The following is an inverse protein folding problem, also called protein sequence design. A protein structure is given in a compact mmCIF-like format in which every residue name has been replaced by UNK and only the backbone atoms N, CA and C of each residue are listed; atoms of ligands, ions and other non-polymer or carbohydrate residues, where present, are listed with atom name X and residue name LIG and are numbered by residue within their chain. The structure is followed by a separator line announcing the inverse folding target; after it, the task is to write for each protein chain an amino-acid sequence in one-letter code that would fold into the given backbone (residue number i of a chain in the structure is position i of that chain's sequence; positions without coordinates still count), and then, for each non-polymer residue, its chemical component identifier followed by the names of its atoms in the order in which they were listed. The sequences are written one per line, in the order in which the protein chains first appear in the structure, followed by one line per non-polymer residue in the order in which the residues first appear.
data_IF_848140705830
#
_entry.id   IF_848140705830
#
_cell.length_a   1.000
_cell.length_b   1.000
_cell.length_c   1.000
_cell.angle_alpha   90.00
_cell.angle_beta   90.00
_cell.angle_gamma   90.00
#
_symmetry.space_group_name_H-M   'P 1'
#
loop_
_entity.id
_entity.type
_entity.pdbx_description
1 polymer ?
#
# COMPACT_ATOMS: atom_id res chain seq x y z
N UNK A 1 13.62 17.78 4.09
CA UNK A 1 14.27 16.65 3.61
C UNK A 1 13.63 17.01 2.01
N UNK A 2 14.08 17.05 0.57
CA UNK A 2 13.83 17.14 -0.67
C UNK A 2 14.44 15.76 -1.39
N UNK A 3 13.57 15.30 -2.46
CA UNK A 3 14.03 14.45 -2.70
C UNK A 3 15.34 14.15 -4.05
N UNK A 4 15.93 13.79 -4.49
CA UNK A 4 17.02 13.66 -5.47
C UNK A 4 16.52 14.23 -6.95
N UNK A 5 17.15 14.16 -7.93
CA UNK A 5 16.76 14.61 -9.23
C UNK A 5 16.04 13.95 -10.10
N UNK A 6 16.40 12.67 -10.07
CA UNK A 6 16.01 11.78 -10.53
C UNK A 6 14.33 11.14 -9.72
N UNK A 7 14.32 11.03 -8.40
CA UNK A 7 13.14 11.09 -7.92
C UNK A 7 12.28 12.03 -8.15
N UNK A 8 12.51 13.16 -8.11
CA UNK A 8 11.65 14.73 -8.49
C UNK A 8 11.65 14.90 -9.58
N UNK A 9 11.99 14.25 -10.45
CA UNK A 9 11.53 13.59 -12.05
C UNK A 9 10.21 13.09 -12.05
N UNK A 10 10.36 11.71 -11.59
CA UNK A 10 9.53 11.19 -11.30
C UNK A 10 7.90 11.27 -11.06
N UNK A 11 8.52 12.20 -9.72
CA UNK A 11 7.24 12.50 -8.90
C UNK A 11 6.72 13.54 -9.47
N UNK A 12 7.18 14.44 -10.33
CA UNK A 12 6.50 15.44 -11.04
C UNK A 12 5.89 14.96 -12.67
N UNK A 13 6.41 14.06 -13.32
CA UNK A 13 6.15 13.20 -14.74
C UNK A 13 4.37 12.71 -14.35
N UNK A 14 4.97 11.97 -13.14
CA UNK A 14 3.24 10.80 -13.20
C UNK A 14 2.39 11.51 -12.09
N UNK A 15 2.35 13.01 -11.15
CA UNK A 15 1.35 13.60 -10.96
C UNK A 15 0.93 14.67 -12.01
N UNK A 16 2.09 15.05 -13.12
CA UNK A 16 1.42 15.58 -14.19
C UNK A 16 0.25 14.98 -15.37
N UNK A 17 0.97 13.92 -15.65
CA UNK A 17 0.41 12.72 -16.25
C UNK A 17 -0.73 12.25 -15.60
N UNK A 18 -0.87 11.83 -14.41
CA UNK A 18 -1.75 11.12 -13.94
C UNK A 18 -2.74 11.45 -13.22
N UNK A 19 -1.90 12.76 -12.84
CA UNK A 19 -2.66 13.05 -10.98
C UNK A 19 -2.46 11.92 -10.24
N UNK A 20 -2.02 10.92 -10.62
CA UNK A 20 -1.99 9.47 -9.27
C UNK A 20 -0.22 9.74 -8.24
N UNK A 21 -0.15 9.33 -7.09
CA UNK A 21 1.21 9.42 -6.47
C UNK A 21 1.50 8.51 -6.75
N UNK A 22 3.16 8.48 -6.89
CA UNK A 22 4.01 8.09 -7.34
C UNK A 22 4.65 6.82 -6.11
N UNK A 23 4.21 5.67 -6.15
CA UNK A 23 4.61 4.69 -4.89
C UNK A 23 5.43 5.61 -4.03
N UNK A 24 7.07 5.63 -4.62
CA UNK A 24 7.99 5.97 -3.91
C UNK A 24 8.15 7.57 -3.72
N UNK A 25 8.04 8.18 -2.62
CA UNK A 25 8.72 9.87 -2.43
C UNK A 25 6.89 11.03 -1.62
N UNK A 26 6.12 9.98 -1.54
CA UNK A 26 4.52 10.65 -1.54
C UNK A 26 4.53 11.49 0.16
N UNK A 27 5.91 11.10 0.79
CA UNK A 27 6.19 12.09 1.63
C UNK A 27 6.96 12.65 1.88
N UNK A 28 7.07 13.46 0.50
CA UNK A 28 7.83 15.00 0.37
C UNK A 28 6.78 15.90 0.26
N UNK A 29 5.57 15.57 -0.68
CA UNK A 29 4.47 16.16 -0.73
C UNK A 29 2.99 16.25 0.20
N UNK A 30 3.12 15.66 0.99
CA UNK A 30 2.13 15.07 2.13
C UNK A 30 1.29 15.89 2.89
N UNK A 31 0.16 16.48 2.60
CA UNK A 31 -0.41 17.15 3.64
C UNK A 31 -1.26 17.01 4.44
N UNK A 32 -1.88 16.95 5.13
CA UNK A 32 -3.12 17.17 6.04
C UNK A 32 -3.50 16.23 6.45
N UNK A 33 -2.90 14.93 6.63
CA UNK A 33 -3.71 13.44 7.00
C UNK A 33 -1.94 13.43 8.25
N UNK A 34 -1.27 14.52 8.40
CA UNK A 34 -0.60 13.93 9.45
C UNK A 34 -0.58 13.39 10.93
N UNK A 35 -2.19 14.24 11.48
CA UNK A 35 -2.37 13.44 12.61
C UNK A 35 -2.78 12.67 12.59
N UNK A 36 -3.75 11.71 11.68
CA UNK A 36 -3.86 10.36 11.08
C UNK A 36 -2.75 9.17 11.30
N UNK A 37 -1.94 9.79 10.26
CA UNK A 37 -0.63 8.95 10.53
C UNK A 37 0.50 8.83 11.51
N UNK A 38 0.24 9.87 12.70
CA UNK A 38 0.91 10.24 13.71
C UNK A 38 0.08 9.34 14.71
N UNK A 39 -1.33 9.37 15.00
CA UNK A 39 -2.10 8.11 15.46
C UNK A 39 -1.87 7.25 15.11
N UNK A 40 -1.98 6.85 14.31
CA UNK A 40 -1.49 4.98 13.57
C UNK A 40 -0.29 4.86 14.08
N UNK A 41 0.40 5.70 14.05
CA UNK A 41 1.74 5.45 14.18
C UNK A 41 2.41 5.41 16.43
N UNK A 42 1.48 6.37 16.88
CA UNK A 42 1.81 6.38 18.43
C UNK A 42 0.95 5.15 19.10
N UNK A 43 0.00 5.03 18.57
CA UNK A 43 -1.30 3.60 18.98
C UNK A 43 -1.33 2.28 18.45
N UNK A 44 -0.54 2.00 17.24
CA UNK A 44 -0.51 0.63 16.67
C UNK A 44 0.89 0.33 16.26
N UNK A 45 1.58 1.02 15.16
CA UNK A 45 3.18 0.97 14.85
C UNK A 45 3.56 0.60 15.74
N UNK A 46 4.27 2.04 16.49
CA UNK A 46 4.88 2.10 17.73
C UNK A 46 4.59 0.90 18.97
N UNK A 47 3.50 0.54 19.05
CA UNK A 47 3.34 -0.49 20.44
C UNK A 47 2.35 -1.06 19.88
N UNK A 48 0.68 -1.32 20.17
CA UNK A 48 0.02 -2.27 19.89
C UNK A 48 0.29 -3.71 18.86
N UNK A 49 0.99 -3.12 17.41
CA UNK A 49 1.50 -4.43 16.56
C UNK A 49 2.76 -4.65 16.97
N UNK A 50 3.66 -4.02 16.74
CA UNK A 50 4.84 -4.63 17.82
C UNK A 50 4.43 -5.59 18.77
N UNK A 51 3.84 -4.69 19.64
CA UNK A 51 3.20 -6.48 21.08
C UNK A 51 2.73 -7.28 20.64
N UNK A 52 2.53 -7.69 19.56
CA UNK A 52 1.62 -8.77 18.76
C UNK A 52 -0.03 -8.74 18.73
N UNK A 53 -0.39 -7.42 18.83
CA UNK A 53 -1.94 -7.27 18.61
C UNK A 53 -2.41 -6.94 17.15
N UNK A 54 -3.79 -7.08 16.94
CA UNK A 54 -3.93 -7.11 15.03
C UNK A 54 -5.06 -5.98 15.36
N UNK A 55 -5.07 -4.94 14.40
CA UNK A 55 -6.08 -3.90 13.93
C UNK A 55 -6.68 -4.16 12.35
N UNK A 56 -7.56 -3.80 12.24
CA UNK A 56 -8.40 -3.14 11.33
C UNK A 56 -9.02 -2.08 11.28
N UNK A 57 -9.07 -1.15 10.01
CA UNK A 57 -9.37 -0.48 9.51
C UNK A 57 -9.74 -0.07 8.23
N UNK A 58 -10.67 0.76 7.97
CA UNK A 58 -11.56 1.11 6.60
C UNK A 58 -11.16 2.73 5.86
N UNK A 59 -10.16 2.58 5.50
CA UNK A 59 -10.05 4.10 4.49
C UNK A 59 -11.30 4.69 4.12
N UNK A 60 -11.93 5.38 4.27
CA UNK A 60 -13.30 6.11 3.99
C UNK A 60 -12.79 7.21 3.01
N UNK A 61 -13.07 7.58 1.71
CA UNK A 61 -12.76 8.58 1.08
C UNK A 61 -13.43 8.58 -0.87
N UNK A 62 -13.86 9.73 -1.35
CA UNK A 62 -14.27 9.48 -2.73
C UNK A 62 -13.24 9.54 -3.51
N UNK A 63 -13.20 8.97 -5.10
CA UNK A 63 -12.61 9.03 -5.85
C UNK A 63 -11.47 10.06 -5.73
N UNK A 64 -10.22 10.14 -5.92
CA UNK A 64 -9.21 11.22 -6.44
C UNK A 64 -9.22 11.94 -4.88
N UNK A 65 -9.66 11.58 -3.66
CA UNK A 65 -9.66 12.00 -1.96
C UNK A 65 -7.98 11.82 -2.12
N UNK A 66 -7.28 10.91 -2.43
CA UNK A 66 -6.04 10.68 -1.74
C UNK A 66 -6.18 8.88 -1.47
N UNK A 67 -7.01 8.57 -1.29
CA UNK A 67 -6.50 6.88 -0.57
C UNK A 67 -5.46 6.24 -1.33
N UNK A 68 -5.06 5.98 -2.15
CA UNK A 68 -3.30 5.49 -2.21
C UNK A 68 -2.33 6.20 -2.00
N UNK A 69 -2.45 7.98 -1.92
CA UNK A 69 -1.98 8.41 -1.45
C UNK A 69 -1.57 8.24 0.04
N UNK A 70 -2.54 8.10 0.89
CA UNK A 70 -2.81 7.50 2.49
C UNK A 70 -2.28 6.76 2.78
N UNK A 71 -2.35 5.51 1.93
CA UNK A 71 -2.15 3.88 2.04
C UNK A 71 -0.21 3.90 1.77
N UNK A 72 0.17 4.59 1.00
CA UNK A 72 1.70 4.90 0.55
C UNK A 72 2.31 5.59 1.73
N UNK A 73 1.35 6.75 2.53
CA UNK A 73 2.14 7.20 3.81
C UNK A 73 2.00 6.30 4.42
N UNK A 74 0.80 5.45 4.98
CA UNK A 74 0.21 4.60 6.05
C UNK A 74 2.27 3.68 6.10
N UNK A 75 2.45 3.04 4.53
CA UNK A 75 3.65 2.38 3.89
C UNK A 75 4.88 3.10 4.68
N UNK A 76 4.78 4.44 3.97
CA UNK A 76 6.79 4.51 4.67
C UNK A 76 6.37 4.45 6.31
N UNK A 77 5.17 5.09 7.25
CA UNK A 77 5.45 5.02 8.44
C UNK A 77 6.04 3.64 8.54
N UNK A 78 5.45 2.74 7.88
CA UNK A 78 5.14 1.26 8.69
C UNK A 78 6.87 0.55 8.38
N UNK A 79 7.47 1.08 7.21
CA UNK A 79 8.78 0.72 7.02
C UNK A 79 10.05 1.24 8.12
N UNK A 80 9.27 2.50 8.58
CA UNK A 80 10.41 3.49 9.67
C UNK A 80 10.43 2.62 10.94
N UNK A 81 9.15 1.93 11.17
CA UNK A 81 9.01 1.06 12.60
C UNK A 81 9.39 -0.38 11.89
N UNK A 82 10.24 -0.75 10.52
CA UNK A 82 10.55 -2.35 10.95
C UNK A 82 9.18 -2.97 10.60
N UNK A 83 8.30 -2.91 9.86
CA UNK A 83 6.98 -3.65 9.67
C UNK A 83 7.63 -3.96 8.13
N UNK A 84 6.96 -5.35 7.72
CA UNK A 84 7.40 -5.52 6.35
C UNK A 84 5.37 -5.18 5.89
N UNK A 85 5.43 -5.06 4.79
CA UNK A 85 4.32 -4.44 3.80
C UNK A 85 3.59 -4.90 2.64
N UNK A 86 2.72 -5.51 2.14
CA UNK A 86 2.09 -5.77 0.71
C UNK A 86 0.65 -4.61 1.12
N UNK A 87 1.18 -4.25 -0.41
CA UNK A 87 0.40 -3.30 -1.12
C UNK A 87 -0.36 -4.11 -2.17
N UNK A 88 -1.87 -4.68 -2.22
CA UNK A 88 -2.51 -5.10 -3.07
C UNK A 88 -3.53 -3.87 -3.50
N UNK A 89 -3.29 -4.15 -5.11
CA UNK A 89 -4.23 -3.09 -6.23
C UNK A 89 -6.02 -4.22 -6.33
N UNK A 90 -7.15 -3.96 -6.06
CA UNK A 90 -7.97 -4.71 -6.10
C UNK A 90 -8.31 -4.75 -7.22
N UNK A 91 -7.95 -5.74 -8.25
CA UNK A 91 -8.37 -5.60 -9.55
C UNK A 91 -9.89 -6.46 -10.00
N UNK A 92 -10.47 -7.18 -10.45
CA UNK A 92 -11.16 -7.81 -10.34
C UNK A 92 -10.54 -9.10 -11.04
N UNK A 93 -9.22 -9.42 -11.98
CA UNK A 93 -8.20 -10.32 -12.00
C UNK A 93 -7.45 -10.33 -11.09
N UNK A 94 -6.84 -9.61 -9.93
CA UNK A 94 -5.78 -9.53 -9.28
C UNK A 94 -6.24 -9.97 -8.06
N UNK A 95 -7.96 -9.85 -7.39
CA UNK A 95 -7.95 -10.17 -5.95
C UNK A 95 -9.50 -10.07 -5.94
N UNK A 96 -10.32 -11.64 -6.01
CA UNK A 96 -11.85 -11.43 -5.59
C UNK A 96 -11.92 -11.79 -4.43
N UNK A 97 -12.67 -10.74 -4.28
CA UNK A 97 -13.27 -10.69 -2.65
C UNK A 97 -14.17 -11.61 -1.84
N UNK A 98 -14.37 -13.14 -2.93
CA UNK A 98 -14.84 -14.48 -2.70
C UNK A 98 -14.07 -15.72 -2.68
N UNK A 99 -12.88 -15.28 -2.72
CA UNK A 99 -11.63 -16.34 -2.83
C UNK A 99 -10.41 -15.82 -1.92
N UNK A 100 -10.66 -16.33 -0.96
CA UNK A 100 -9.37 -16.32 0.55
C UNK A 100 -7.97 -16.86 0.00
N UNK A 101 -8.40 -17.88 -1.30
CA UNK A 101 -6.97 -18.50 -1.73
C UNK A 101 -6.47 -17.68 -2.75
N UNK A 102 -7.32 -16.61 -3.29
CA UNK A 102 -6.36 -15.49 -4.25
C UNK A 102 -6.41 -14.22 -3.29
N UNK A 103 -6.82 -14.33 -2.10
CA UNK A 103 -6.26 -12.82 -1.27
C UNK A 103 -4.61 -13.32 -0.88
N UNK A 104 -4.61 -14.54 -0.60
CA UNK A 104 -3.60 -14.88 0.39
C UNK A 104 -3.03 -14.91 -1.06
N UNK A 105 -2.63 -15.35 -2.01
CA UNK A 105 -1.44 -15.57 -3.39
C UNK A 105 -1.64 -13.68 -3.63
N UNK A 106 -2.22 -12.96 -3.47
CA UNK A 106 -2.12 -11.56 -3.50
C UNK A 106 -1.62 -10.81 -3.10
N UNK A 107 -1.77 -11.30 -1.37
CA UNK A 107 -0.89 -10.79 -0.60
C UNK A 107 0.78 -11.07 -0.61
N UNK A 108 0.84 -12.49 -0.92
CA UNK A 108 2.12 -12.93 -1.23
C UNK A 108 2.80 -12.91 -2.33
N UNK A 109 2.21 -12.29 -3.25
CA UNK A 109 2.75 -11.95 -4.37
C UNK A 109 3.03 -9.83 -4.37
N UNK A 110 2.15 -9.63 -3.28
CA UNK A 110 2.33 -7.82 -3.56
C UNK A 110 3.00 -7.26 -2.08
N UNK A 111 3.90 -8.35 -1.13
CA UNK A 111 4.54 -8.06 -0.24
C UNK A 111 5.94 -7.27 -0.79
N UNK A 112 6.86 -6.21 -0.41
CA UNK A 112 7.21 -5.45 -0.59
C UNK A 112 8.26 -5.68 -0.02
N UNK A 113 9.47 -5.80 -0.63
CA UNK A 113 10.78 -5.68 0.31
C UNK A 113 11.34 -3.91 -0.22
N UNK A 114 11.68 -3.51 1.30
CA UNK A 114 12.47 -2.35 1.17
C UNK A 114 13.57 -2.74 1.92
N UNK A 115 14.64 -1.20 1.31
CA UNK A 115 15.88 -1.49 2.40
C UNK A 115 16.02 -0.04 2.70
N UNK A 116 15.94 0.56 3.97
CA UNK A 116 15.95 1.55 4.20
C UNK A 116 16.69 2.38 4.32
N UNK A 117 16.55 3.72 3.52
CA UNK A 117 17.78 4.69 2.96
C UNK A 117 18.18 3.89 0.98
N UNK A 118 17.63 3.16 0.72
CA UNK A 118 17.91 2.77 -0.54
C UNK A 118 16.98 3.34 -1.24
N UNK A 119 17.37 4.31 -2.92
CA UNK A 119 16.45 4.47 -3.67
C UNK A 119 15.92 3.93 -4.52
N UNK A 120 15.90 2.45 -4.72
CA UNK A 120 15.92 1.46 -5.72
C UNK A 120 14.14 1.58 -5.89
N UNK A 121 14.17 1.32 -6.82
CA UNK A 121 12.65 0.54 -7.09
C UNK A 121 12.27 -0.33 -5.66
N UNK A 122 10.87 -0.46 -5.71
CA UNK A 122 10.41 -1.38 -4.62
C UNK A 122 9.88 -2.80 -5.36
N UNK A 123 11.13 -3.68 -4.67
CA UNK A 123 10.82 -5.16 -5.31
C UNK A 123 9.53 -5.69 -4.88
N UNK A 124 8.63 -6.75 -5.32
CA UNK A 124 7.53 -7.46 -4.89
C UNK A 124 7.81 -8.90 -4.78
N UNK A 125 7.33 -9.59 -3.42
CA UNK A 125 6.81 -10.60 -3.85
C UNK A 125 7.38 -11.49 -2.64
N UNK A 126 6.73 -12.62 -2.04
CA UNK A 126 7.40 -13.51 -0.71
C UNK A 126 8.58 -13.75 -1.01
N UNK A 127 9.12 -14.02 -1.78
CA UNK A 127 10.00 -14.62 -2.15
C UNK A 127 11.67 -13.83 -1.94
N UNK A 128 11.23 -12.67 -2.82
CA UNK A 128 11.88 -11.64 -2.86
C UNK A 128 12.33 -10.83 -1.53
N UNK A 129 11.18 -10.73 -0.27
CA UNK A 129 11.02 -10.42 1.08
C UNK A 129 12.07 -11.84 1.71
N UNK A 130 12.17 -12.64 1.34
CA UNK A 130 12.67 -13.44 1.92
C UNK A 130 14.38 -13.81 1.38
N UNK A 131 14.73 -13.50 0.17
CA UNK A 131 15.61 -12.81 -0.25
C UNK A 131 16.32 -11.64 0.39
N UNK A 132 16.02 -10.64 0.33
CA UNK A 132 15.80 -9.43 0.60
C UNK A 132 16.34 -9.16 2.21
N UNK A 133 15.72 -10.47 2.88
CA UNK A 133 16.17 -10.57 4.53
C UNK A 133 16.92 -11.56 4.87
N UNK A 134 17.54 -12.18 3.81
CA UNK A 134 18.98 -12.90 3.94
C UNK A 134 19.73 -12.34 3.38
N UNK A 135 19.74 -11.99 2.08
CA UNK A 135 20.97 -10.61 1.71
C UNK A 135 21.36 -9.71 3.00
N UNK A 136 20.45 -8.88 3.96
CA UNK A 136 20.84 -7.93 4.83
C UNK A 136 21.30 -8.73 5.61
N UNK A 137 21.16 -9.76 6.16
CA UNK A 137 22.21 -10.69 7.09
C UNK A 137 23.76 -11.27 6.98
N UNK A 138 23.32 -11.16 5.62
CA UNK A 138 24.78 -11.97 4.88
C UNK A 138 25.98 -10.20 4.33
N UNK A 139 25.11 -9.11 3.91
CA UNK A 139 25.93 -8.40 3.34
C UNK A 139 27.07 -7.73 4.64
N UNK A 140 27.28 -7.20 5.52
CA UNK A 140 27.89 -7.11 6.32
C UNK A 140 29.46 -8.00 6.95
N UNK A 141 29.04 -9.13 6.07
CA UNK A 141 30.54 -10.12 5.93
C UNK A 141 30.72 -9.80 4.76
N UNK A 142 30.17 -9.57 3.73
CA UNK A 142 30.84 -9.15 2.44
C UNK A 142 30.98 -10.34 1.58
N UNK A 143 30.47 -11.23 1.92
CA UNK A 143 30.15 -12.51 1.22
C UNK A 143 28.93 -12.54 0.28
N UNK A 144 29.42 -13.34 -0.94
CA UNK A 144 28.12 -14.00 -1.45
C UNK A 144 26.97 -15.21 -0.91
N UNK A 145 26.23 -14.56 -1.29
CA UNK A 145 24.68 -15.32 -0.19
C UNK A 145 24.81 -16.88 -0.90
N UNK A 146 25.31 -17.39 -1.73
CA UNK A 146 26.01 -18.77 -2.41
C UNK A 146 27.36 -19.42 -1.27
N UNK A 147 28.30 -18.77 -0.54
CA UNK A 147 29.58 -19.08 0.28
C UNK A 147 29.24 -19.93 0.97
N UNK A 148 29.95 -21.06 0.89
CA UNK A 148 30.14 -21.92 2.05
C UNK A 148 29.39 -21.45 3.47
N UNK A 149 30.26 -20.77 3.62
CA UNK A 149 30.67 -19.82 5.05
C UNK A 149 28.89 -18.90 5.81
N UNK A 150 28.25 -19.08 4.66
CA UNK A 150 27.19 -18.15 4.91
C UNK A 150 26.34 -18.72 5.60
N UNK A 151 26.04 -20.26 6.15
CA UNK A 151 25.20 -20.56 6.61
C UNK A 151 25.91 -20.99 8.58
N UNK A 152 27.02 -19.95 8.21
CA UNK A 152 27.76 -20.39 9.85
C UNK A 152 27.76 -18.88 10.06
N UNK A 153 27.27 -18.04 9.52
CA UNK A 153 27.00 -16.74 10.05
C UNK A 153 26.48 -16.57 11.58
N UNK A 154 26.56 -16.14 12.45
CA UNK A 154 25.86 -16.41 13.48
C UNK A 154 24.18 -15.64 13.51
N UNK A 155 23.96 -14.59 12.70
CA UNK A 155 22.76 -14.11 12.26
C UNK A 155 21.98 -15.03 11.12
N UNK A 156 22.40 -15.53 10.69
CA UNK A 156 22.05 -16.62 9.60
C UNK A 156 21.51 -18.03 9.73
N UNK A 157 22.70 -18.24 11.04
CA UNK A 157 21.94 -19.34 11.53
C UNK A 157 21.35 -19.42 12.94
N UNK A 158 21.20 -18.16 13.55
CA UNK A 158 20.42 -17.98 14.42
C UNK A 158 19.28 -17.71 13.64
N UNK A 159 18.83 -17.09 12.57
CA UNK A 159 17.64 -17.02 12.16
C UNK A 159 16.88 -18.54 12.00
N UNK A 160 17.45 -18.96 11.05
CA UNK A 160 17.45 -20.82 10.66
C UNK A 160 16.88 -21.47 11.60
N UNK A 161 17.46 -21.44 12.46
CA UNK A 161 17.12 -22.23 13.85
C UNK A 161 15.91 -21.44 14.45
N UNK A 162 15.69 -19.87 14.32
CA UNK A 162 14.56 -19.28 15.03
C UNK A 162 13.47 -20.10 14.61
N UNK A 163 13.52 -20.10 12.98
CA UNK A 163 12.43 -20.47 12.03
C UNK A 163 12.04 -21.97 12.24
N UNK A 164 12.53 -22.73 12.41
CA UNK A 164 13.28 -24.25 12.57
C UNK A 164 12.26 -24.82 13.95
N UNK A 165 12.60 -23.81 15.21
CA UNK A 165 11.72 -24.03 16.41
C UNK A 165 10.56 -23.08 17.07
N UNK A 166 10.41 -22.14 16.07
CA UNK A 166 8.88 -21.39 16.70
C UNK A 166 7.85 -21.94 15.78
N UNK A 167 7.06 -22.29 16.51
CA UNK A 167 5.72 -22.71 16.06
C UNK A 167 5.19 -22.03 15.23
N UNK A 168 4.42 -22.16 13.73
CA UNK A 168 3.57 -21.49 12.97
C UNK A 168 2.24 -22.43 13.16
N UNK A 169 1.08 -21.73 12.48
CA UNK A 169 0.24 -22.36 12.24
C UNK A 169 0.23 -23.35 11.01
N UNK A 170 0.74 -23.20 9.83
CA UNK A 170 1.09 -24.07 8.95
C UNK A 170 2.88 -24.93 9.08
N UNK A 171 2.71 -26.28 9.56
CA UNK A 171 4.13 -26.46 9.48
C UNK A 171 4.76 -26.73 8.06
N UNK A 172 3.87 -26.86 6.66
CA UNK A 172 4.06 -26.74 5.31
C UNK A 172 4.66 -25.58 4.89
N UNK A 173 4.12 -24.48 5.45
CA UNK A 173 4.48 -23.24 5.41
C UNK A 173 6.02 -23.05 5.94
N UNK A 174 6.22 -23.70 7.35
CA UNK A 174 7.12 -23.14 7.77
C UNK A 174 8.65 -23.54 7.15
N UNK A 175 8.15 -25.17 6.57
CA UNK A 175 8.88 -26.27 5.90
C UNK A 175 9.56 -25.38 4.78
N UNK A 176 8.32 -24.72 3.93
CA UNK A 176 8.13 -24.13 2.43
C UNK A 176 9.27 -22.96 2.84
N UNK A 177 9.55 -21.91 3.51
CA UNK A 177 10.28 -20.68 3.90
C UNK A 177 11.57 -21.25 4.36
N UNK A 178 11.37 -22.41 5.11
CA UNK A 178 13.08 -23.05 5.38
C UNK A 178 14.20 -24.17 4.75
N UNK A 179 13.24 -24.58 3.91
CA UNK A 179 13.71 -24.66 2.05
C UNK A 179 13.68 -24.07 1.11
N UNK A 180 13.31 -22.78 1.38
CA UNK A 180 13.48 -22.09 0.16
C UNK A 180 15.00 -21.53 0.80
N UNK A 181 14.75 -20.55 2.11
CA UNK A 181 16.44 -19.74 2.39
C UNK A 181 17.32 -21.07 1.68
N UNK A 182 17.50 -22.32 2.21
CA UNK A 182 18.18 -23.71 2.38
C UNK A 182 18.66 -23.45 0.59
N UNK A 183 17.41 -23.53 -0.25
CA UNK A 183 18.05 -23.65 -1.85
C UNK A 183 18.43 -22.50 -2.07
N UNK A 184 18.35 -21.48 -1.91
CA UNK A 184 18.99 -20.21 -1.99
C UNK A 184 20.67 -19.99 -1.98
N UNK A 185 20.58 -20.33 -0.85
CA UNK A 185 22.26 -20.72 -0.19
C UNK A 185 22.55 -21.84 -0.72
N UNK A 186 22.62 -22.51 -1.72
CA UNK A 186 22.68 -23.66 -2.14
C UNK A 186 22.74 -23.65 -3.73
N UNK A 187 21.93 -22.85 -4.03
CA UNK A 187 22.13 -22.77 -5.46
C UNK A 187 20.91 -23.49 -6.20
N UNK A 188 19.88 -24.19 -5.48
CA UNK A 188 19.12 -25.40 -6.21
C UNK A 188 17.86 -24.40 -6.85
N UNK A 189 18.31 -24.15 -7.95
CA UNK A 189 17.41 -23.34 -8.88
C UNK A 189 15.69 -23.89 -8.82
N UNK A 190 16.23 -24.89 -9.40
CA UNK A 190 14.49 -25.88 -9.43
C UNK A 190 13.93 -26.05 -8.35
N UNK A 191 14.21 -26.37 -6.83
CA UNK A 191 13.85 -25.73 -5.86
C UNK A 191 13.30 -24.93 -5.43
N UNK A 192 13.96 -23.71 -5.41
CA UNK A 192 13.57 -22.30 -5.67
C UNK A 192 12.03 -21.77 -6.47
N UNK A 193 12.60 -22.45 -7.40
CA UNK A 193 11.01 -21.95 -8.72
C UNK A 193 9.54 -22.93 -8.13
N UNK A 194 10.18 -24.46 -7.41
CA UNK A 194 8.75 -25.11 -7.16
C UNK A 194 8.51 -24.63 -5.58
N UNK A 195 9.04 -23.58 -4.86
CA UNK A 195 8.85 -23.71 -3.32
C UNK A 195 8.20 -21.96 -4.00
N UNK A 196 9.27 -21.13 -4.80
CA UNK A 196 8.02 -19.80 -4.49
C UNK A 196 6.93 -19.85 -5.35
N UNK A 197 6.48 -20.41 -6.13
CA UNK A 197 5.41 -21.18 -6.70
C UNK A 197 4.51 -21.49 -5.49
N UNK A 198 4.76 -22.59 -4.59
CA UNK A 198 3.97 -22.50 -3.64
C UNK A 198 3.83 -21.67 -2.46
N UNK A 199 4.63 -20.74 -2.43
CA UNK A 199 4.48 -19.80 -1.41
C UNK A 199 3.87 -18.47 -2.00
N UNK A 200 3.63 -18.26 -2.90
CA UNK A 200 2.83 -17.73 -4.09
C UNK A 200 1.33 -18.28 -4.05
N UNK A 201 1.11 -19.34 -3.50
CA UNK A 201 -0.52 -20.22 -3.76
C UNK A 201 -0.15 -20.35 -4.75
N UNK A 202 0.26 -20.22 -5.67
CA UNK A 202 0.20 -21.06 -7.37
C UNK A 202 -0.04 -22.71 -7.32
N UNK A 203 -0.68 -23.03 -8.70
CA UNK A 203 -0.71 -24.56 -8.61
C UNK A 203 0.71 -25.07 -8.65
N UNK A 204 1.62 -25.64 -7.61
CA UNK A 204 2.34 -26.36 -7.89
C UNK A 204 1.73 -27.69 -8.38
N UNK A 205 3.06 -28.19 -9.35
CA UNK A 205 2.37 -29.76 -10.56
C UNK A 205 2.48 -30.87 -9.45
N UNK A 206 2.45 -32.05 -9.94
CA UNK A 206 2.40 -33.03 -9.27
C UNK A 206 3.98 -33.42 -8.92
N UNK A 207 4.81 -33.11 -10.03
CA UNK A 207 5.93 -33.66 -9.96
C UNK A 207 6.77 -32.45 -8.64
N UNK A 208 6.45 -31.36 -8.89
CA UNK A 208 6.73 -30.24 -7.86
C UNK A 208 6.39 -30.98 -6.26
N UNK A 209 5.36 -31.06 -6.40
CA UNK A 209 4.95 -31.78 -4.54
C UNK A 209 4.88 -33.14 -4.47
N UNK A 210 5.90 -33.72 -5.28
CA UNK A 210 6.67 -34.85 -4.69
C UNK A 210 8.06 -34.91 -4.03
N UNK A 211 8.48 -33.61 -4.85
CA UNK A 211 9.91 -33.54 -4.34
C UNK A 211 9.83 -32.19 -2.91
N UNK A 212 8.76 -31.40 -2.71
CA UNK A 212 8.44 -30.61 -2.07
C UNK A 212 8.08 -31.34 -0.81
N UNK A 213 7.49 -32.76 -0.54
CA UNK A 213 6.88 -33.63 0.27
C UNK A 213 8.01 -34.23 0.57
N UNK A 214 9.25 -34.26 0.20
CA UNK A 214 10.60 -34.95 0.91
C UNK A 214 11.56 -34.13 1.97
N UNK A 215 11.07 -32.55 1.86
CA UNK A 215 11.20 -31.71 2.97
C UNK A 215 10.23 -31.00 4.00
N UNK A 216 9.32 -32.19 3.38
CA UNK A 216 8.16 -31.54 5.02
C UNK A 216 7.16 -30.70 4.21
N UNK A 217 7.03 -30.53 2.94
CA UNK A 217 6.07 -29.71 2.55
C UNK A 217 5.02 -29.88 1.68
N UNK A 218 3.76 -30.99 2.64
CA UNK A 218 2.59 -31.98 2.16
C UNK A 218 1.39 -31.37 1.47
N UNK A 219 0.90 -30.48 2.34
CA UNK A 219 -0.33 -29.43 2.32
C UNK A 219 -0.12 -28.89 0.35
N UNK A 220 -1.46 -28.75 0.10
CA UNK A 220 -1.69 -28.05 -0.94
C UNK A 220 -2.46 -26.44 -0.49
N UNK A 221 -2.29 -25.38 -0.99
CA UNK A 221 -3.07 -24.45 -0.68
C UNK A 221 -4.19 -24.29 -1.30
N UNK A 222 -5.35 -24.16 -0.72
CA UNK A 222 -6.75 -24.21 -0.84
C UNK A 222 -7.80 -23.16 -0.80
N UNK A 223 -8.76 -22.75 -0.76
CA UNK A 223 -9.68 -21.74 0.02
C UNK A 223 -9.99 -22.11 1.14
N UNK A 224 -9.76 -23.36 1.79
CA UNK A 224 -10.42 -23.38 3.30
C UNK A 224 -9.27 -23.50 4.06
N UNK A 225 -7.68 -23.61 3.52
CA UNK A 225 -6.52 -23.45 4.28
C UNK A 225 -5.65 -21.62 4.04
N UNK A 226 -6.34 -21.52 3.38
CA UNK A 226 -5.49 -20.34 2.44
C UNK A 226 -5.46 -19.27 3.88
N UNK A 227 -6.52 -18.69 4.89
CA UNK A 227 -6.54 -17.89 6.25
C UNK A 227 -5.42 -18.16 7.29
N UNK A 228 -4.83 -19.68 6.79
CA UNK A 228 -3.94 -20.76 7.94
C UNK A 228 -2.21 -20.02 7.06
N UNK A 229 -2.59 -19.97 5.68
CA UNK A 229 -1.73 -19.53 5.15
C UNK A 229 -0.85 -18.44 5.47
N UNK A 230 -2.14 -17.39 5.54
CA UNK A 230 -1.98 -15.74 5.61
C UNK A 230 -1.77 -15.26 7.38
N UNK A 231 -1.80 -15.83 7.87
CA UNK A 231 -1.57 -16.27 9.38
C UNK A 231 0.15 -16.82 9.59
N UNK A 232 0.19 -18.06 8.78
CA UNK A 232 1.83 -18.17 8.99
C UNK A 232 2.55 -17.31 8.14
N UNK A 233 1.89 -16.83 7.24
CA UNK A 233 2.72 -15.52 6.76
C UNK A 233 3.02 -14.43 7.58
N UNK A 234 2.12 -13.95 8.55
CA UNK A 234 2.34 -12.70 9.32
C UNK A 234 2.95 -13.55 10.64
N UNK A 235 3.33 -14.30 11.22
CA UNK A 235 3.94 -15.54 11.94
C UNK A 235 5.54 -15.48 11.55
N UNK A 236 5.68 -15.29 10.20
CA UNK A 236 6.89 -15.92 9.65
C UNK A 236 7.55 -14.23 9.58
N UNK A 237 7.12 -13.41 9.14
CA UNK A 237 7.48 -12.35 8.86
C UNK A 237 8.09 -11.40 10.50
N UNK A 238 6.97 -11.90 11.45
CA UNK A 238 7.96 -11.41 12.78
C UNK A 238 9.20 -12.25 13.35
N UNK A 239 8.86 -13.68 12.83
CA UNK A 239 10.37 -14.46 12.93
C UNK A 239 11.38 -13.85 12.35
N UNK A 240 11.52 -13.68 10.95
CA UNK A 240 12.36 -12.93 10.01
C UNK A 240 13.22 -11.68 10.63
N UNK A 241 12.29 -10.96 11.40
CA UNK A 241 12.92 -9.96 12.65
C UNK A 241 12.40 -8.84 12.57
N UNK A 242 10.79 -8.38 11.48
CA UNK A 242 10.08 -7.96 11.73
C UNK A 242 8.78 -7.27 12.56
N UNK A 243 8.43 -6.19 12.96
CA UNK A 243 7.85 -5.58 14.01
C UNK A 243 6.20 -6.34 13.86
N UNK A 244 5.98 -6.55 12.58
CA UNK A 244 4.71 -7.32 11.94
C UNK A 244 4.27 -6.84 10.50
N UNK A 245 3.33 -7.32 9.76
CA UNK A 245 3.10 -7.16 8.86
C UNK A 245 1.89 -6.12 8.05
N UNK A 246 1.92 -4.98 7.36
CA UNK A 246 0.56 -4.07 7.87
C UNK A 246 0.27 -4.53 5.68
N UNK A 247 -1.30 -4.82 5.83
CA UNK A 247 -1.63 -5.01 4.68
C UNK A 247 -2.26 -3.95 3.98
N UNK A 248 -2.10 -3.21 3.11
CA UNK A 248 -3.10 -2.51 2.65
C UNK A 248 -3.90 -3.07 1.10
N UNK A 249 -5.02 -2.72 1.34
CA UNK A 249 -5.91 -3.14 0.15
C UNK A 249 -6.19 -1.62 -0.64
N UNK A 250 -6.26 -1.25 -1.87
CA UNK A 250 -6.67 -0.59 -2.47
C UNK A 250 -7.24 -0.19 -3.79
N UNK A 251 -8.22 -0.02 -4.20
CA UNK A 251 -9.47 0.30 -4.87
C UNK A 251 -10.82 -0.27 -4.88
N UNK A 252 -11.15 -0.28 -3.41
CA UNK A 252 -13.00 -0.51 -3.25
C UNK A 252 -14.08 -0.18 -4.01
N UNK A 253 -13.48 0.95 -4.91
CA UNK A 253 -14.58 1.39 -6.39
C UNK A 253 -15.57 0.08 -6.56
N UNK A 254 -14.95 -0.77 -6.82
CA UNK A 254 -15.89 -2.05 -7.85
C UNK A 254 -16.31 -2.72 -7.07
N UNK A 255 -15.87 -2.56 -5.26
CA UNK A 255 -16.85 -3.50 -4.51
C UNK A 255 -18.46 -2.85 -5.01
N UNK A 256 -18.45 -1.51 -5.07
CA UNK A 256 -20.00 -1.15 -6.15
C UNK A 256 -20.49 -2.22 -7.19
N UNK A 257 -19.50 -2.37 -7.98
CA UNK A 257 -20.05 -2.84 -9.36
C UNK A 257 -20.10 -4.13 -9.36
N UNK A 258 -20.13 -5.27 -8.25
CA UNK A 258 -20.46 -6.22 -7.45
C UNK A 258 -22.01 -6.50 -7.03
N UNK A 259 -22.66 -7.27 -7.76
CA UNK A 259 -24.69 -7.57 -6.99
C UNK A 259 -24.63 -8.97 -6.64
N UNK A 260 -25.30 -9.14 -5.89
CA UNK A 260 -26.12 -10.28 -5.14
C UNK A 260 -25.30 -11.31 -4.73
N UNK A 261 -24.83 -12.74 -4.92
CA UNK A 261 -23.90 -13.55 -4.60
C UNK A 261 -22.25 -13.68 -4.23
N UNK A 262 -22.15 -12.03 -5.26
CA UNK A 262 -20.49 -11.89 -4.90
C UNK A 262 -20.57 -11.20 -4.01
N UNK A 263 -21.18 -9.84 -3.81
CA UNK A 263 -21.16 -8.64 -3.04
C UNK A 263 -21.19 -9.35 -1.83
N UNK A 264 -22.03 -10.57 -1.07
CA UNK A 264 -22.17 -11.11 0.01
C UNK A 264 -21.72 -11.74 0.06
N UNK A 265 -20.76 -12.32 -0.53
CA UNK A 265 -19.58 -13.29 -0.05
C UNK A 265 -18.02 -12.17 0.09
N UNK A 266 -17.85 -11.25 -0.61
CA UNK A 266 -16.97 -10.12 0.17
C UNK A 266 -17.39 -9.42 1.05
N UNK A 267 -18.58 -8.95 1.70
CA UNK A 267 -18.67 -8.40 2.84
C UNK A 267 -18.59 -9.68 4.19
N UNK A 268 -18.97 -11.01 3.67
CA UNK A 268 -18.54 -12.51 4.64
C UNK A 268 -17.21 -12.23 4.81
N UNK A 269 -16.43 -12.72 4.01
CA UNK A 269 -14.95 -12.41 3.73
C UNK A 269 -14.04 -11.09 4.71
N UNK A 270 -14.98 -10.12 4.54
CA UNK A 270 -14.60 -8.82 4.89
C UNK A 270 -14.83 -9.29 6.90
N UNK A 271 -16.42 -9.11 6.98
CA UNK A 271 -16.72 -9.64 8.46
C UNK A 271 -15.50 -10.67 8.81
N UNK A 272 -15.27 -11.52 8.02
CA UNK A 272 -14.52 -12.99 8.81
C UNK A 272 -12.89 -12.14 9.20
N UNK A 273 -12.39 -11.50 8.33
CA UNK A 273 -10.73 -10.83 8.39
C UNK A 273 -10.98 -9.98 9.34
N UNK A 274 -12.12 -8.92 9.61
CA UNK A 274 -11.91 -8.17 11.22
C UNK A 274 -12.30 -9.28 12.55
N UNK A 275 -12.92 -10.38 12.54
CA UNK A 275 -13.24 -11.43 13.32
C UNK A 275 -11.86 -11.72 13.55
N UNK A 276 -10.66 -12.42 12.90
CA UNK A 276 -9.76 -13.11 12.95
C UNK A 276 -8.45 -12.03 13.38
N UNK A 277 -8.61 -10.70 12.88
CA UNK A 277 -7.56 -9.64 13.17
C UNK A 277 -7.89 -9.69 15.27
N UNK A 278 -9.07 -10.03 15.69
CA UNK A 278 -8.75 -9.95 16.89
C UNK A 278 -8.32 -11.11 17.67
N UNK A 279 -7.87 -12.44 17.09
CA UNK A 279 -8.08 -13.62 17.71
C UNK A 279 -6.66 -13.86 17.49
N UNK A 280 -6.34 -14.05 15.84
CA UNK A 280 -5.52 -14.82 15.03
C UNK A 280 -4.04 -14.44 14.41
N UNK A 281 -4.14 -12.68 13.62
CA UNK A 281 -3.13 -12.34 13.42
C UNK A 281 -1.94 -11.22 14.03
N UNK A 282 -1.03 -11.82 14.67
CA UNK A 282 -0.25 -11.35 15.48
C UNK A 282 0.52 -10.22 14.72
N UNK A 283 0.46 -8.81 15.34
CA UNK A 283 1.35 -7.81 14.90
C UNK A 283 0.62 -7.37 13.67
N UNK A 284 -0.78 -7.25 13.16
CA UNK A 284 -0.73 -6.75 11.45
C UNK A 284 -1.92 -5.86 11.76
N UNK A 285 -1.56 -5.17 10.65
CA UNK A 285 -2.63 -3.98 10.63
C UNK A 285 -3.25 -4.03 8.86
N UNK A 286 -4.79 -4.49 8.67
CA UNK A 286 -5.52 -4.50 7.57
C UNK A 286 -6.00 -3.39 7.67
N UNK A 287 -5.93 -2.30 6.11
CA UNK A 287 -6.38 -1.15 5.78
C UNK A 287 -6.83 -1.52 4.33
N UNK A 288 -8.32 -1.48 4.56
CA UNK A 288 -8.94 -1.21 3.15
C UNK A 288 -9.57 0.47 3.02
N UNK A 289 -9.27 0.28 1.86
CA UNK A 289 -9.28 1.79 0.77
C UNK A 289 -10.88 1.31 0.25
N UNK A 290 -11.90 2.46 0.62
CA UNK A 290 -13.31 1.96 0.02
C UNK A 290 -13.66 3.46 -0.19
N UNK A 291 -14.71 3.17 -1.19
CA UNK A 291 -15.55 4.50 -1.26
C UNK A 291 -16.84 4.91 -0.04
N UNK A 292 -17.13 6.18 0.06
CA UNK A 292 -18.20 6.97 0.71
C UNK A 292 -19.61 5.65 0.85
N UNK A 293 -19.88 5.34 -0.68
CA UNK A 293 -21.09 4.72 -1.13
C UNK A 293 -21.02 3.32 -0.34
N UNK A 294 -19.90 3.09 -0.59
CA UNK A 294 -19.88 1.15 0.38
C UNK A 294 -20.27 1.40 1.62
N UNK A 295 -20.04 2.38 2.45
CA UNK A 295 -20.29 2.42 3.72
C UNK A 295 -21.81 2.79 3.91
N UNK A 296 -22.39 3.44 3.56
CA UNK A 296 -24.02 4.39 2.88
C UNK A 296 -24.82 3.20 2.55
N UNK A 297 -24.40 2.40 1.29
CA UNK A 297 -25.39 1.85 0.52
C UNK A 297 -24.99 -0.16 0.59
N UNK A 298 -23.87 -0.41 1.11
CA UNK A 298 -23.51 -1.65 0.94
C UNK A 298 -23.51 -2.31 2.07
N UNK A 299 -22.84 -1.60 3.28
CA UNK A 299 -23.04 -1.79 4.56
C UNK A 299 -24.12 -2.37 5.59
N UNK A 300 -24.97 -1.27 5.54
CA UNK A 300 -26.26 -1.56 6.21
C UNK A 300 -27.24 -2.41 5.72
N UNK A 301 -27.05 -3.75 4.66
CA UNK A 301 -27.33 -4.61 4.00
C UNK A 301 -26.81 -5.93 4.60
N UNK A 302 -25.91 -5.41 5.46
CA UNK A 302 -24.93 -6.77 6.04
C UNK A 302 -25.13 -6.32 7.56
N UNK A 303 -25.95 -6.58 8.56
CA UNK A 303 -25.61 -6.30 9.38
C UNK A 303 -24.50 -7.16 10.65
N UNK A 304 -24.37 -8.23 10.10
CA UNK A 304 -22.97 -8.60 10.86
C UNK A 304 -21.51 -7.79 10.75
N UNK A 305 -21.26 -7.07 9.24
CA UNK A 305 -20.28 -6.15 8.59
C UNK A 305 -20.53 -5.33 10.10
N UNK A 306 -21.73 -4.10 9.42
CA UNK A 306 -22.16 -3.18 9.81
C UNK A 306 -21.87 -3.10 11.62
N UNK A 307 -22.34 -3.82 12.04
CA UNK A 307 -22.10 -4.64 13.94
C UNK A 307 -20.18 -4.02 13.95
N UNK A 308 -19.55 -4.48 12.90
CA UNK A 308 -18.43 -4.39 13.58
C UNK A 308 -17.34 -3.37 12.76
N UNK A 309 -17.86 -2.96 11.87
CA UNK A 309 -17.49 -1.25 10.97
C UNK A 309 -17.88 -0.03 11.72
N UNK A 310 -19.28 0.20 11.86
CA UNK A 310 -19.79 1.19 12.86
C UNK A 310 -19.55 1.91 14.02
N UNK A 311 -19.33 3.03 13.69
CA UNK A 311 -18.97 4.04 14.53
C UNK A 311 -19.21 5.41 14.87
N UNK A 312 -19.23 6.00 16.19
CA UNK A 312 -19.90 6.85 16.90
C UNK A 312 -19.14 7.90 15.71
N UNK A 313 -18.12 8.01 15.67
CA UNK A 313 -17.55 9.20 15.52
C UNK A 313 -15.60 8.22 14.23
N UNK A 314 -15.65 9.25 13.27
CA UNK A 314 -14.39 8.39 12.50
C UNK A 314 -12.79 8.22 13.92
N UNK A 315 -11.55 7.70 13.12
CA UNK A 315 -10.76 7.85 13.70
C UNK A 315 -9.87 9.06 13.25
N UNK A 316 -9.27 9.63 14.86
CA UNK A 316 -8.99 10.79 14.67
C UNK A 316 -7.98 10.29 16.32
N UNK A 317 -7.29 11.95 16.38
CA UNK A 317 -6.39 11.70 17.81
C UNK A 317 -7.33 11.86 19.17
N UNK A 318 -8.13 12.00 18.64
CA UNK A 318 -9.36 11.60 20.70
C UNK A 318 -9.97 10.08 20.25
N UNK A 319 -10.17 9.69 19.31
CA UNK A 319 -10.71 8.46 18.66
C UNK A 319 -9.63 7.20 18.19
N UNK A 320 -8.71 6.76 18.68
CA UNK A 320 -7.59 5.50 17.91
C UNK A 320 -8.56 4.65 17.99
N UNK A 321 -9.76 4.20 18.34
CA UNK A 321 -10.38 2.65 18.60
C UNK A 321 -11.45 3.19 16.96
N UNK A 322 -11.89 3.85 16.64
CA UNK A 322 -12.27 3.68 15.02
C UNK A 322 -11.86 2.96 14.16
N UNK A 323 -12.86 1.94 13.44
CA UNK A 323 -12.16 0.94 12.59
C UNK A 323 -12.32 2.41 10.99
N UNK A 324 -13.10 3.37 11.14
CA UNK A 324 -13.31 4.14 9.84
C UNK A 324 -12.55 5.30 9.92
N UNK A 325 -11.24 5.76 9.08
CA UNK A 325 -10.76 6.81 8.81
C UNK A 325 -11.27 7.85 7.23
N UNK A 326 -11.72 8.65 7.66
CA UNK A 326 -12.23 9.69 6.73
C UNK A 326 -11.38 10.42 5.87
N UNK A 327 -10.97 10.47 4.68
CA UNK A 327 -9.93 11.56 3.97
C UNK A 327 -10.85 13.25 3.56
N UNK A 328 -11.71 12.55 3.72
CA UNK A 328 -12.96 14.34 3.78
C UNK A 328 -12.71 14.90 5.19
N UNK A 329 -12.72 14.32 6.44
CA UNK A 329 -13.31 14.89 7.50
C UNK A 329 -11.67 15.09 8.18
N UNK A 330 -10.34 15.77 7.45
CA UNK A 330 -8.96 15.94 7.90
C UNK A 330 -9.35 17.16 9.17
N UNK A 331 -8.17 17.47 9.80
CA UNK A 331 -8.10 18.19 10.76
C UNK A 331 -7.83 19.70 10.01
N UNK A 332 -7.67 19.86 8.56
CA UNK A 332 -6.96 21.52 7.97
C UNK A 332 -8.42 21.71 7.12
N UNK A 333 -8.47 22.30 6.77
CA UNK A 333 -9.79 22.80 5.57
C UNK A 333 -9.01 22.39 4.52
N UNK A 334 -9.81 22.08 3.20
CA UNK A 334 -9.28 21.68 2.10
C UNK A 334 -8.35 22.81 1.45
N UNK A 335 -8.57 23.79 1.14
CA UNK A 335 -7.92 25.08 0.58
C UNK A 335 -6.49 25.06 1.10
N UNK A 336 -6.16 24.70 2.42
CA UNK A 336 -4.55 24.74 3.25
C UNK A 336 -4.36 23.72 2.56
N UNK A 337 -4.46 22.45 2.19
CA UNK A 337 -4.70 21.20 2.08
C UNK A 337 -3.35 21.75 0.50
N UNK A 338 -4.18 22.25 -0.26
CA UNK A 338 -4.15 22.23 -1.48
C UNK A 338 -3.10 22.86 -1.21
N UNK A 339 -2.89 24.38 -1.07
CA UNK A 339 -1.97 25.60 -0.68
C UNK A 339 -0.59 24.65 -0.45
N UNK A 340 -0.79 23.62 0.65
CA UNK A 340 0.57 23.34 1.35
C UNK A 340 0.95 21.94 0.47
N UNK A 341 0.32 21.39 -0.34
CA UNK A 341 0.87 20.56 -1.62
C UNK A 341 1.24 21.50 -2.44
N UNK A 342 0.64 22.78 -3.22
CA UNK A 342 2.01 23.21 -4.26
C UNK A 342 2.45 23.37 -3.47
N UNK A 343 3.04 24.25 -2.55
CA UNK A 343 4.05 24.84 -1.73
C UNK A 343 4.97 23.47 -1.44
N UNK A 344 4.72 22.50 -1.35
CA UNK A 344 5.78 21.46 -1.03
C UNK A 344 6.11 20.75 -2.49
N UNK A 345 5.06 20.49 -3.51
CA UNK A 345 5.81 20.72 -4.41
C UNK A 345 6.36 21.38 -5.89
N UNK A 346 6.62 22.61 -5.27
CA UNK A 346 7.32 23.61 -6.02
C UNK A 346 8.81 23.21 -5.99
N UNK A 347 9.06 22.96 -4.80
CA UNK A 347 10.90 22.80 -4.46
C UNK A 347 11.52 21.12 -5.42
N UNK A 348 10.35 20.51 -5.56
CA UNK A 348 10.66 19.47 -6.17
C UNK A 348 10.64 19.52 -7.64
N UNK A 349 9.57 20.13 -8.03
CA UNK A 349 10.11 21.09 -9.09
C UNK A 349 10.73 21.46 -10.11
N UNK A 350 11.32 22.64 -9.28
CA UNK A 350 12.57 23.00 -9.33
C UNK A 350 13.96 22.09 -9.87
N UNK A 351 14.26 21.37 -8.62
CA UNK A 351 14.93 20.21 -8.70
C UNK A 351 14.30 19.43 -9.94
N UNK A 352 13.43 18.84 -10.46
CA UNK A 352 13.02 17.84 -11.28
C UNK A 352 13.75 18.38 -12.72
N UNK A 353 13.51 19.52 -12.60
CA UNK A 353 14.06 20.61 -14.13
C UNK A 353 15.09 21.29 -14.20
N UNK A 354 15.35 21.23 -12.54
CA UNK A 354 17.15 22.51 -13.11
C UNK A 354 16.38 23.91 -12.75
N UNK A 355 15.47 24.16 -12.82
CA UNK A 355 15.09 25.72 -12.62
C UNK A 355 14.39 26.35 -11.44
N UNK A 356 14.32 27.89 -11.44
CA UNK A 356 13.84 28.65 -10.46
C UNK A 356 13.19 29.59 -10.66
N UNK A 357 12.18 28.94 -9.94
CA UNK A 357 10.55 30.14 -10.12
C UNK A 357 10.78 30.98 -9.34
N UNK A 358 9.66 32.11 -9.42
CA UNK A 358 9.77 32.79 -9.12
C UNK A 358 8.47 32.84 -7.85
N UNK A 359 9.40 32.91 -6.01
CA UNK A 359 7.89 32.52 -5.57
C UNK A 359 7.02 33.33 -5.14
N UNK A 360 6.75 34.44 -5.09
CA UNK A 360 5.77 35.60 -5.23
C UNK A 360 5.12 35.44 -5.97
N UNK A 361 5.35 35.10 -7.37
CA UNK A 361 4.63 34.35 -8.60
C UNK A 361 3.77 33.10 -7.99
N UNK A 362 4.50 32.15 -7.72
CA UNK A 362 4.40 30.90 -7.68
C UNK A 362 3.24 31.00 -6.60
N UNK A 363 3.29 31.49 -5.64
CA UNK A 363 2.60 31.16 -4.48
C UNK A 363 0.96 31.78 -4.34
N UNK A 364 0.98 33.00 -5.43
CA UNK A 364 -0.50 33.21 -5.95
C UNK A 364 -0.84 32.59 -6.75
N UNK A 365 0.08 32.16 -7.67
CA UNK A 365 -0.50 30.96 -9.28
C UNK A 365 -0.95 29.55 -8.35
N UNK A 366 -0.43 29.19 -6.99
CA UNK A 366 -0.94 28.11 -6.33
C UNK A 366 -2.58 28.66 -5.18
N UNK A 367 -2.13 29.71 -5.04
CA UNK A 367 -3.82 30.30 -4.57
C UNK A 367 -5.10 29.95 -5.21
N UNK A 368 -4.42 30.86 -6.56
CA UNK A 368 -5.49 30.82 -7.38
C UNK A 368 -6.12 29.52 -7.95
N UNK A 369 -5.34 28.48 -8.72
CA UNK A 369 -5.24 27.36 -8.80
C UNK A 369 -6.16 26.40 -7.77
N UNK A 370 -5.78 26.57 -6.66
CA UNK A 370 -6.71 26.07 -5.24
C UNK A 370 -7.87 26.41 -4.98
N UNK A 371 -8.22 27.23 -5.59
CA UNK A 371 -9.53 28.38 -5.09
C UNK A 371 -10.44 27.70 -6.22
N UNK A 372 -9.66 27.68 -7.66
CA UNK A 372 -10.74 27.35 -9.20
C UNK A 372 -10.44 25.71 -9.06
N UNK A 373 -9.89 25.21 -8.54
CA UNK A 373 -10.05 23.75 -7.99
C UNK A 373 -11.37 23.25 -7.06
N UNK A 374 -11.38 23.98 -6.07
CA UNK A 374 -12.12 23.92 -4.61
C UNK A 374 -13.67 24.68 -5.21
N UNK A 375 -14.04 25.60 -6.26
CA UNK A 375 -14.98 25.82 -6.45
C UNK A 375 -15.04 25.28 -7.57
N UNK A 376 -14.94 24.42 -8.68
CA UNK A 376 -15.35 23.29 -9.25
C UNK A 376 -16.34 22.18 -8.61
N UNK A 377 -17.36 22.81 -8.07
CA UNK A 377 -18.39 22.12 -7.25
C UNK A 377 -18.87 20.73 -7.59
N UNK A 378 -18.56 20.31 -8.66
CA UNK A 378 -19.27 19.28 -9.58
C UNK A 378 -18.06 17.75 -9.30
N UNK A 379 -17.16 17.86 -8.90
CA UNK A 379 -16.33 16.73 -9.58
C UNK A 379 -15.62 16.56 -7.85
N UNK A 380 -15.13 14.96 -7.67
CA UNK A 380 -15.10 14.22 -6.41
C UNK A 380 -13.74 14.28 -6.31
N UNK A 381 -12.93 15.18 -7.02
CA UNK A 381 -11.78 14.97 -7.44
C UNK A 381 -10.80 16.21 -7.66
N UNK A 382 -10.63 16.91 -6.69
CA UNK A 382 -10.30 18.69 -6.50
C UNK A 382 -8.89 18.51 -6.62
N UNK A 383 -8.53 17.69 -5.24
CA UNK A 383 -6.80 17.33 -5.18
C UNK A 383 -6.17 16.70 -6.30
N UNK A 384 -6.46 16.33 -7.49
CA UNK A 384 -6.19 15.08 -8.81
C UNK A 384 -5.95 16.72 -9.37
N UNK A 385 -6.79 17.28 -9.58
CA UNK A 385 -7.41 18.16 -10.30
C UNK A 385 -6.28 19.41 -10.47
N UNK A 386 -6.42 19.94 -9.04
CA UNK A 386 -5.38 20.49 -8.57
C UNK A 386 -3.90 20.61 -8.86
N UNK A 387 -3.47 19.23 -8.78
CA UNK A 387 -2.00 18.55 -8.99
C UNK A 387 -1.71 18.92 -10.03
N UNK A 388 -2.82 18.40 -11.12
CA UNK A 388 -2.56 18.20 -12.53
C UNK A 388 -2.49 19.64 -13.21
N UNK A 389 -3.61 20.56 -12.89
CA UNK A 389 -3.46 21.67 -13.51
C UNK A 389 -2.47 22.65 -12.72
N UNK A 390 -1.73 22.54 -11.62
CA UNK A 390 -0.74 23.47 -11.04
C UNK A 390 0.79 22.80 -11.81
N UNK A 391 1.04 21.79 -11.99
CA UNK A 391 2.12 20.85 -12.99
C UNK A 391 2.42 21.55 -14.25
N UNK A 392 0.90 20.94 -15.22
CA UNK A 392 1.21 21.53 -16.22
C UNK A 392 1.10 23.21 -16.30
N UNK A 393 0.55 23.78 -15.35
CA UNK A 393 0.87 25.49 -15.64
C UNK A 393 2.34 25.70 -15.62
N UNK A 394 3.11 24.65 -14.44
CA UNK A 394 4.48 25.49 -14.26
C UNK A 394 5.45 24.84 -15.61
N UNK A 395 4.76 24.15 -16.14
CA UNK A 395 5.43 23.88 -17.07
C UNK A 395 5.54 24.63 -18.69
N UNK A 396 4.44 24.85 -18.74
CA UNK A 396 3.78 26.34 -19.75
C UNK A 396 4.83 27.53 -19.05
N UNK A 397 5.08 28.17 -17.82
CA UNK A 397 5.72 29.00 -17.43
C UNK A 397 7.36 28.86 -17.37
N UNK A 398 7.46 27.49 -16.96
CA UNK A 398 9.50 27.39 -17.60
C UNK A 398 9.33 27.85 -18.87
N UNK A 399 9.08 27.20 -20.12
CA UNK A 399 8.97 27.69 -21.33
C UNK A 399 8.62 29.08 -21.77
N UNK A 400 7.68 29.72 -20.89
CA UNK A 400 7.42 31.14 -21.61
C UNK A 400 8.06 31.93 -20.18
N UNK A 401 7.18 32.82 -19.69
CA UNK A 401 7.32 33.76 -18.92
C UNK A 401 6.47 33.63 -17.79
N UNK A 402 7.05 33.65 -16.81
CA UNK A 402 6.33 33.36 -15.36
C UNK A 402 5.42 34.90 -15.42
N UNK A 403 3.92 34.62 -15.20
CA UNK A 403 3.07 35.63 -14.75
C UNK A 403 2.12 34.95 -13.54
N UNK A 404 1.31 35.94 -12.53
CA UNK A 404 0.49 35.59 -12.15
C UNK A 404 -1.05 35.53 -13.20
N UNK A 405 -1.53 34.22 -12.36
CA UNK A 405 -2.52 34.03 -13.41
C UNK A 405 -3.87 34.74 -12.85
N UNK A 406 -4.67 34.78 -14.51
CA UNK A 406 -6.22 35.49 -13.96
C UNK A 406 -7.06 34.31 -13.60
N UNK A 407 -7.65 34.87 -12.24
CA UNK A 407 -8.75 33.72 -11.82
C UNK A 407 -9.80 32.98 -12.87
N UNK A 408 -10.04 33.51 -14.16
CA UNK A 408 -11.13 33.32 -15.33
C UNK A 408 -10.44 32.19 -15.78
N UNK A 409 -8.63 32.78 -16.19
CA UNK A 409 -7.52 31.47 -16.59
C UNK A 409 -7.75 29.91 -16.23
N UNK A 410 -7.64 30.00 -14.70
CA UNK A 410 -7.53 29.02 -13.25
C UNK A 410 -9.11 28.07 -13.63
N UNK A 411 -9.61 28.58 -13.72
CA UNK A 411 -11.09 28.30 -13.49
C UNK A 411 -10.97 27.15 -15.17
N UNK A 412 -10.62 28.03 -16.69
CA UNK A 412 -10.46 26.94 -17.45
C UNK A 412 -9.96 26.06 -17.72
N UNK A 413 -8.79 26.37 -17.08
CA UNK A 413 -7.54 24.98 -16.94
C UNK A 413 -8.08 24.05 -15.55
N UNK A 414 -8.58 24.21 -15.03
CA UNK A 414 -9.52 22.98 -13.90
C UNK A 414 -10.44 22.61 -15.04
N UNK A 415 -11.74 23.50 -15.40
CA UNK A 415 -12.37 23.17 -16.22
C UNK A 415 -11.84 21.79 -17.26
N UNK A 416 -10.32 22.37 -18.27
CA UNK A 416 -9.87 21.40 -19.24
C UNK A 416 -9.46 20.04 -18.57
N UNK A 417 -8.31 19.94 -17.89
CA UNK A 417 -8.11 18.66 -16.73
C UNK A 417 -9.54 17.80 -16.36
N UNK A 418 -10.64 18.28 -15.98
CA UNK A 418 -11.86 17.39 -15.61
C UNK A 418 -12.30 17.24 -17.14
N UNK A 419 -12.57 17.58 -17.92
CA UNK A 419 -13.34 16.71 -19.10
C UNK A 419 -12.13 16.29 -19.82
N UNK A 420 -10.97 16.32 -19.81
CA UNK A 420 -10.21 15.24 -20.04
C UNK A 420 -10.13 14.12 -18.95
N UNK A 421 -10.04 14.08 -17.77
CA UNK A 421 -10.53 13.28 -16.68
C UNK A 421 -11.55 12.41 -16.94
N UNK A 422 -12.63 13.37 -17.44
CA UNK A 422 -14.21 12.13 -17.83
C UNK A 422 -13.96 11.73 -18.76
N UNK A 423 -13.28 12.17 -20.08
CA UNK A 423 -13.19 11.35 -21.23
C UNK A 423 -12.46 10.10 -20.84
N UNK A 424 -11.04 9.96 -19.98
CA UNK A 424 -10.69 8.82 -19.81
C UNK A 424 -11.16 7.34 -18.77
N UNK A 425 -12.03 8.21 -17.88
CA UNK A 425 -13.35 7.74 -16.80
C UNK A 425 -14.31 6.59 -18.14
N UNK A 426 -14.98 6.87 -19.30
CA UNK A 426 -15.47 6.62 -20.34
C UNK A 426 -15.20 5.29 -20.59
N UNK A 427 -13.82 5.66 -21.14
CA UNK A 427 -13.06 4.67 -21.87
C UNK A 427 -12.66 3.43 -21.16
N UNK A 428 -12.45 3.39 -19.96
CA UNK A 428 -12.68 2.29 -19.08
C UNK A 428 -13.42 1.75 -18.31
N UNK A 429 -14.76 1.73 -18.62
CA UNK A 429 -16.13 1.31 -18.50
C UNK A 429 -16.18 0.09 -19.44
N UNK A 430 -16.24 -1.43 -19.42
CA UNK A 430 -16.49 -2.29 -20.26
C UNK A 430 -18.41 -1.83 -21.01
N UNK A 431 -18.31 -1.37 -21.98
CA UNK A 431 -19.47 -1.62 -22.90
C UNK A 431 -19.87 -3.04 -22.41
N UNK A 432 -20.81 -3.05 -21.85
CA UNK A 432 -22.09 -4.00 -21.06
C UNK A 432 -21.48 -5.61 -20.67
#
# INVERSE_FOLDING_TARGET
MLPDSHLARQIIEILGQFGTPLANGVSYYNVGNESLLNTLDTHYLSSYLSDGGAVFKLVVGDYGSGKSHFLYCVRDRAWERNFAVSKVDLSPKESPYDDQKRVYGAVASSILWHDLGSSAVDEKGLTILLEGTLRRLVAPSGLDIQAPEVMDLPDVEGMLRTIANTPIDSLSFRKAVQGYLLALMRGQEARLESLGRWLHGEEASPDDMRDLRQIGVTEKITKNNAFKMLRSLCQTVRILGYNGLVLLFDEGDRMLSMSGRAEKTATDNLREVIDRCRDDLPGTLFMYAVPPEFIKNIVPKYPALQQRVAAPAFFSRANPFSPQISLEKLDIPDLQILNGMGERLLPIFEIAFGVKMDLGIQAQNIAIIAEAALNSFLDVSHRRLFVKALISEWYRQKEQKETVLDPEYAQRVIRGERDALMALGDDSEPSY
#
